data_IF_876493138482
#
_entry.id   IF_876493138482
#
_cell.length_a   1.000
_cell.length_b   1.000
_cell.length_c   1.000
_cell.angle_alpha   90.00
_cell.angle_beta   90.00
_cell.angle_gamma   90.00
#
_symmetry.space_group_name_H-M   'P 1'
#
loop_
_entity.id
_entity.type
_entity.pdbx_description
1 polymer ?
#
# COMPACT_ATOMS: atom_id res chain seq x y z
N UNK A 1 -13.17 9.11 -0.40
CA UNK A 1 -13.22 7.89 -1.02
C UNK A 1 -13.77 6.97 -0.54
N UNK A 2 -14.90 6.50 -0.25
CA UNK A 2 -15.88 5.60 -0.11
C UNK A 2 -15.31 4.17 0.41
N UNK A 3 -15.81 3.35 1.01
CA UNK A 3 -15.33 1.73 0.83
C UNK A 3 -15.61 1.27 -0.33
N UNK A 4 -16.76 0.97 -1.22
CA UNK A 4 -16.94 0.32 -2.37
C UNK A 4 -15.81 1.34 -3.56
N UNK A 5 -15.48 2.26 -3.26
CA UNK A 5 -14.64 3.14 -4.04
C UNK A 5 -13.06 2.36 -4.11
N UNK A 6 -13.00 2.27 -2.65
CA UNK A 6 -11.51 1.53 -2.47
C UNK A 6 -11.67 0.05 -2.98
N UNK A 7 -12.22 -0.65 -2.29
CA UNK A 7 -12.39 -1.87 -3.24
C UNK A 7 -12.35 -1.85 -5.13
N UNK A 8 -13.42 -1.02 -5.58
CA UNK A 8 -13.55 -1.28 -7.04
C UNK A 8 -12.09 -0.62 -7.25
N UNK A 9 -11.41 0.24 -6.64
CA UNK A 9 -9.73 0.94 -7.07
C UNK A 9 -9.03 -0.35 -6.63
N UNK A 10 -9.06 -1.16 -5.77
CA UNK A 10 -8.01 -2.12 -5.14
C UNK A 10 -8.66 -3.40 -6.86
N UNK A 11 -9.40 -3.79 -7.02
CA UNK A 11 -9.71 -4.67 -8.33
C UNK A 11 -9.28 -4.09 -9.45
N UNK A 12 -9.54 -2.47 -9.74
CA UNK A 12 -8.75 -2.06 -11.01
C UNK A 12 -7.28 -2.19 -11.16
N UNK A 13 -6.78 -1.79 -10.10
CA UNK A 13 -5.44 -2.23 -9.97
C UNK A 13 -5.09 -3.62 -10.60
N UNK A 14 -5.29 -4.55 -9.81
CA UNK A 14 -4.96 -5.80 -11.03
C UNK A 14 -5.10 -6.57 -12.08
N UNK A 15 -5.92 -5.08 -13.13
CA UNK A 15 -6.57 -5.14 -14.69
C UNK A 15 -6.01 -4.06 -15.07
N UNK A 16 -4.79 -3.66 -14.62
CA UNK A 16 -3.83 -2.18 -15.36
C UNK A 16 -3.72 -3.31 -16.63
N UNK A 17 -3.57 -2.03 -17.67
CA UNK A 17 -3.05 -2.45 -19.28
C UNK A 17 -1.00 -2.57 -18.83
N UNK A 18 -0.83 -1.21 -18.19
CA UNK A 18 0.40 -1.10 -18.06
C UNK A 18 1.02 -1.77 -16.67
N UNK A 19 2.22 -2.09 -16.20
CA UNK A 19 2.37 -2.18 -14.98
C UNK A 19 3.00 -0.54 -14.77
N UNK A 20 2.46 -0.33 -13.23
CA UNK A 20 2.96 0.57 -12.84
C UNK A 20 4.37 1.06 -12.81
N UNK A 21 5.54 1.41 -12.67
CA UNK A 21 6.54 1.47 -11.87
C UNK A 21 6.68 1.15 -10.42
N UNK A 22 7.63 0.60 -10.09
CA UNK A 22 7.48 0.20 -8.87
C UNK A 22 7.75 0.95 -7.78
N UNK A 23 7.69 2.02 -7.82
CA UNK A 23 7.38 3.16 -6.72
C UNK A 23 6.30 3.49 -6.51
N UNK A 24 5.50 3.52 -7.99
CA UNK A 24 3.73 3.51 -7.83
C UNK A 24 3.11 2.00 -6.89
N UNK A 25 4.11 0.99 -7.44
CA UNK A 25 3.52 -0.51 -6.73
C UNK A 25 3.78 -0.23 -5.44
N UNK A 26 5.01 0.13 -5.04
CA UNK A 26 5.08 0.63 -3.69
C UNK A 26 4.21 1.11 -2.87
N UNK A 27 3.63 2.23 -3.22
CA UNK A 27 2.44 2.90 -3.24
C UNK A 27 1.55 2.74 -2.86
N UNK A 28 1.03 2.06 -3.87
CA UNK A 28 -0.27 1.20 -4.15
C UNK A 28 -0.22 -0.08 -2.59
N UNK A 29 1.01 -0.41 -2.28
CA UNK A 29 0.99 -1.48 -1.64
C UNK A 29 0.72 -0.92 -0.04
N UNK A 30 1.74 0.10 -0.01
CA UNK A 30 1.91 0.44 1.37
C UNK A 30 0.45 1.17 1.75
N UNK A 31 0.03 1.96 1.01
CA UNK A 31 -1.49 2.54 1.14
C UNK A 31 -2.90 1.43 1.47
N UNK A 32 -3.13 0.38 0.47
CA UNK A 32 -3.52 -0.82 0.70
C UNK A 32 -3.70 -1.47 2.05
N UNK A 33 -2.31 -1.42 2.57
CA UNK A 33 -2.00 -2.20 3.68
C UNK A 33 -2.66 -1.30 5.42
N UNK A 34 -2.14 0.20 5.02
CA UNK A 34 -2.32 1.40 6.02
C UNK A 34 -3.99 1.16 6.16
N UNK A 35 -4.80 0.77 4.86
CA UNK A 35 -5.95 1.40 4.72
C UNK A 35 -6.94 -0.13 4.91
N UNK A 36 -6.43 -1.18 4.90
CA UNK A 36 -7.03 -2.44 5.32
C UNK A 36 -6.44 -3.16 6.74
N UNK A 37 -5.07 -2.86 7.11
CA UNK A 37 -4.63 -3.40 8.45
C UNK A 37 -4.63 -2.64 9.18
N UNK A 38 -3.68 -1.29 8.49
CA UNK A 38 -3.65 -0.50 10.18
C UNK A 38 -2.16 -0.15 9.88
N UNK A 39 -1.18 0.21 11.07
CA UNK A 39 -0.16 0.42 11.02
C UNK A 39 0.65 -0.84 10.95
N UNK A 40 1.81 -1.15 10.54
CA UNK A 40 2.84 -2.15 10.21
C UNK A 40 3.17 -3.16 11.43
N UNK A 41 2.74 -4.09 11.57
CA UNK A 41 2.94 -4.72 12.88
C UNK A 41 3.57 -5.99 12.38
N UNK A 42 4.30 -6.45 11.44
CA UNK A 42 5.71 -7.30 11.36
C UNK A 42 6.77 -6.63 11.58
N UNK A 43 7.74 -7.76 11.72
CA UNK A 43 9.62 -7.23 12.10
C UNK A 43 9.42 -7.11 10.44
N UNK A 44 10.79 -6.08 10.71
CA UNK A 44 11.45 -5.78 9.28
C UNK A 44 12.20 -6.62 8.97
N UNK A 45 12.15 -6.90 7.18
CA UNK A 45 12.74 -7.63 6.84
C UNK A 45 14.48 -7.76 6.74
N UNK A 46 15.30 -9.01 6.73
CA UNK A 46 16.55 -8.79 6.62
C UNK A 46 17.37 -8.13 5.69
N UNK A 47 18.59 -7.97 5.31
CA UNK A 47 19.47 -7.07 4.42
C UNK A 47 19.08 -7.58 3.46
N UNK A 48 18.93 -8.99 3.19
CA UNK A 48 19.20 -9.84 1.87
C UNK A 48 17.43 -9.68 0.95
N UNK A 49 16.42 -9.27 2.19
CA UNK A 49 15.14 -9.01 1.32
C UNK A 49 14.92 -7.80 1.00
N UNK A 50 15.46 -7.30 -0.06
CA UNK A 50 15.25 -5.75 -0.70
C UNK A 50 13.85 -5.51 -0.94
N UNK A 51 13.28 -6.46 -1.40
CA UNK A 51 11.72 -5.91 -1.63
C UNK A 51 10.94 -6.26 -0.90
N UNK A 52 10.64 -7.39 0.21
CA UNK A 52 10.39 -7.52 1.64
C UNK A 52 10.40 -5.65 2.56
N UNK A 53 11.67 -5.33 2.13
CA UNK A 53 12.47 -3.97 3.31
C UNK A 53 11.51 -2.88 2.50
N UNK A 54 11.63 -3.03 1.31
CA UNK A 54 11.09 -1.56 0.57
C UNK A 54 9.76 -1.75 0.97
N UNK A 55 8.98 -2.52 0.66
CA UNK A 55 7.30 -2.91 1.41
C UNK A 55 7.00 -2.07 2.79
N UNK A 56 8.00 -2.83 3.65
CA UNK A 56 7.88 -2.79 4.88
C UNK A 56 8.46 -1.35 4.90
N UNK A 57 9.54 -0.29 4.38
CA UNK A 57 10.10 0.62 5.20
C UNK A 57 8.85 1.53 4.52
N UNK A 58 8.27 1.27 3.40
CA UNK A 58 6.84 2.39 2.93
C UNK A 58 6.07 2.26 3.94
N UNK A 59 5.62 1.14 4.20
CA UNK A 59 4.30 0.56 5.02
C UNK A 59 4.47 1.38 6.59
N UNK A 60 5.74 1.34 7.33
CA UNK A 60 6.30 2.40 8.22
C UNK A 60 6.77 3.65 8.22
N UNK A 61 6.62 3.74 7.22
CA UNK A 61 6.33 5.49 6.48
C UNK A 61 4.74 6.14 6.95
N UNK A 62 3.57 5.13 6.84
CA UNK A 62 2.61 5.43 6.93
C UNK A 62 2.27 5.04 8.53
N UNK A 63 2.94 5.03 9.21
CA UNK A 63 2.57 4.35 10.87
C UNK A 63 1.77 5.57 11.31
N UNK A 64 0.51 5.61 11.65
CA UNK A 64 0.18 6.70 12.75
C UNK A 64 -1.13 7.30 11.94
N UNK A 65 -0.96 7.44 10.49
CA UNK A 65 -2.08 7.25 9.06
C UNK A 65 -3.34 6.60 9.75
N UNK A 66 -4.62 7.20 9.61
CA UNK A 66 -6.04 6.72 9.33
C UNK A 66 -5.98 5.70 8.21
N UNK A 67 -6.92 4.83 8.68
CA UNK A 67 -7.42 3.80 7.72
C UNK A 67 -8.15 4.50 6.46
N UNK A 68 -9.20 5.86 6.86
CA UNK A 68 -9.74 6.49 6.11
C UNK A 68 -9.03 7.58 5.04
N UNK A 69 -8.13 8.10 5.85
CA UNK A 69 -6.75 8.67 4.79
C UNK A 69 -5.58 7.80 3.92
N UNK A 70 -5.50 6.96 4.35
CA UNK A 70 -4.86 5.65 3.60
C UNK A 70 -5.60 5.46 2.30
N UNK A 71 -6.98 5.26 2.99
CA UNK A 71 -8.00 5.04 1.50
C UNK A 71 -8.10 6.48 0.37
N UNK A 72 -8.32 7.59 1.34
CA UNK A 72 -8.24 8.82 0.37
C UNK A 72 -7.08 9.12 -0.59
N UNK A 73 -5.81 8.30 -0.02
CA UNK A 73 -4.11 8.73 -0.58
C UNK A 73 -4.08 7.28 -1.40
N UNK A 74 -4.47 6.75 -1.24
CA UNK A 74 -4.86 5.21 -2.56
C UNK A 74 -5.77 5.83 -3.82
N UNK A 75 -4.02 6.09 -4.66
CA UNK A 75 -4.41 6.39 -6.10
C UNK A 75 -3.99 5.36 -7.13
N UNK A 76 -4.54 4.98 -7.91
CA UNK A 76 -4.72 3.89 -8.96
C UNK A 76 -3.89 4.67 -10.09
#
# INVERSE_FOLDING_TARGET
MTQAEFEKAAEDVKNLESKPTDLEMLSIYSHYKQATVGDVNTERPGMLDFKGKAKWDEGNKLKGMSKEDAMKAYTV
#
